data_IF_080453747713
#
_entry.id   IF_080453747713
#
_cell.length_a   1.000
_cell.length_b   1.000
_cell.length_c   1.000
_cell.angle_alpha   90.00
_cell.angle_beta   90.00
_cell.angle_gamma   90.00
#
_symmetry.space_group_name_H-M   'P 1'
#
loop_
_entity.id
_entity.type
_entity.pdbx_description
1 polymer ?
#
# COMPACT_ATOMS: atom_id res chain seq x y z
N UNK A 1 5.51 -14.87 49.02
CA UNK A 1 4.56 -14.37 49.45
C UNK A 1 4.98 -13.30 47.97
N UNK A 2 4.43 -13.62 46.94
CA UNK A 2 4.98 -12.95 45.28
C UNK A 2 4.01 -11.87 44.96
N UNK A 3 4.42 -10.90 45.33
CA UNK A 3 3.74 -9.97 44.77
C UNK A 3 3.38 -9.54 43.48
N UNK A 4 2.26 -10.37 43.26
CA UNK A 4 1.54 -9.59 41.81
C UNK A 4 1.40 -8.63 41.38
N UNK A 5 2.61 -7.41 41.45
CA UNK A 5 2.44 -6.41 40.71
C UNK A 5 1.23 -6.62 39.64
N UNK A 6 0.18 -5.50 39.53
CA UNK A 6 -0.42 -6.35 38.00
C UNK A 6 0.11 -5.64 36.96
N UNK A 7 0.74 -6.40 36.27
CA UNK A 7 2.05 -6.19 34.84
C UNK A 7 0.82 -4.88 33.98
N UNK A 8 -0.17 -5.15 34.11
CA UNK A 8 -0.90 -3.94 33.16
C UNK A 8 -0.36 -2.53 33.55
N UNK A 9 -0.38 -2.28 35.16
CA UNK A 9 -0.25 -0.96 35.65
C UNK A 9 1.40 -0.74 35.11
N UNK A 10 2.54 -1.20 35.01
CA UNK A 10 3.36 -1.89 35.21
C UNK A 10 4.20 -1.46 33.63
N UNK A 11 3.29 -2.00 32.86
CA UNK A 11 2.58 -1.77 31.19
C UNK A 11 2.71 -0.16 31.07
N UNK A 12 1.64 0.27 31.75
CA UNK A 12 1.35 1.86 31.46
C UNK A 12 2.16 2.76 31.61
N UNK A 13 2.98 2.18 33.52
CA UNK A 13 3.97 3.25 33.82
C UNK A 13 5.02 3.45 32.79
N UNK A 14 5.59 2.25 32.05
CA UNK A 14 6.63 2.19 30.89
C UNK A 14 6.41 3.04 29.70
N UNK A 15 4.80 2.71 28.92
CA UNK A 15 4.47 3.78 27.93
C UNK A 15 4.55 5.01 28.40
N UNK A 16 3.46 5.52 30.02
CA UNK A 16 3.92 6.61 30.14
C UNK A 16 5.23 7.64 30.16
N UNK A 17 6.06 7.24 31.04
CA UNK A 17 7.38 7.42 30.63
C UNK A 17 8.04 7.47 29.83
N UNK A 18 8.26 6.55 28.31
CA UNK A 18 8.31 6.47 27.08
C UNK A 18 7.91 7.84 26.69
N UNK A 19 6.44 8.40 26.65
CA UNK A 19 6.11 9.32 25.97
C UNK A 19 6.16 10.55 26.92
N UNK A 20 6.74 10.96 27.50
CA UNK A 20 6.94 11.54 28.90
C UNK A 20 8.80 11.93 28.12
N UNK A 21 9.47 11.13 28.17
CA UNK A 21 11.17 11.25 27.77
C UNK A 21 10.90 11.75 26.17
N UNK A 22 9.98 11.04 25.80
CA UNK A 22 9.64 11.11 23.69
C UNK A 22 9.41 12.91 23.70
N UNK A 23 8.04 13.32 24.50
CA UNK A 23 8.03 14.84 24.08
C UNK A 23 8.53 15.82 24.56
N UNK A 24 9.59 15.74 25.59
CA UNK A 24 10.87 16.31 26.39
C UNK A 24 11.38 16.34 25.17
N UNK A 25 12.12 15.50 24.29
CA UNK A 25 13.40 15.53 23.49
C UNK A 25 12.52 15.68 22.26
N UNK A 26 11.13 15.79 22.26
CA UNK A 26 10.70 16.48 20.71
C UNK A 26 10.80 17.86 21.00
N UNK A 27 9.95 18.59 22.39
CA UNK A 27 10.33 19.72 22.24
C UNK A 27 11.63 20.23 22.17
N UNK A 28 12.40 19.66 22.59
CA UNK A 28 14.20 20.14 22.54
C UNK A 28 14.75 20.47 21.14
N UNK A 29 14.26 19.27 20.62
CA UNK A 29 14.81 19.18 19.34
C UNK A 29 14.39 20.18 18.76
N UNK A 30 12.81 20.47 18.25
CA UNK A 30 11.91 21.27 18.07
C UNK A 30 12.32 22.73 17.86
N UNK A 31 13.07 23.03 19.71
CA UNK A 31 13.64 24.42 19.60
C UNK A 31 14.93 24.69 19.55
N UNK A 32 15.77 23.50 19.44
CA UNK A 32 17.27 23.89 19.11
C UNK A 32 17.77 23.38 17.89
N UNK A 33 17.28 22.63 17.10
CA UNK A 33 17.33 22.22 16.12
C UNK A 33 16.61 23.82 15.00
N UNK A 34 17.47 24.08 13.97
CA UNK A 34 16.58 25.32 13.20
C UNK A 34 17.68 25.49 12.01
N UNK A 35 17.12 25.20 10.65
CA UNK A 35 15.88 24.97 10.24
C UNK A 35 15.55 22.66 10.69
N UNK A 36 14.54 22.86 10.88
CA UNK A 36 13.87 21.02 10.95
C UNK A 36 13.25 21.19 9.75
N UNK A 37 13.76 19.73 9.17
CA UNK A 37 12.39 18.84 8.02
C UNK A 37 12.39 18.09 8.84
N UNK A 38 10.76 17.84 8.85
CA UNK A 38 9.93 16.50 9.24
C UNK A 38 9.36 16.12 8.36
N UNK A 39 9.19 14.47 7.61
CA UNK A 39 8.46 13.91 7.07
C UNK A 39 7.99 13.33 7.55
N UNK A 40 6.35 13.40 7.40
CA UNK A 40 5.25 12.51 8.18
C UNK A 40 4.23 12.20 6.75
N UNK A 41 4.05 11.15 6.51
CA UNK A 41 3.77 10.07 5.43
C UNK A 41 3.73 10.89 3.94
N UNK A 42 2.79 11.79 3.60
CA UNK A 42 2.98 12.40 2.21
C UNK A 42 2.85 13.62 2.56
N UNK A 43 3.62 14.48 3.70
CA UNK A 43 3.49 15.88 4.10
C UNK A 43 5.13 15.85 4.76
N UNK A 44 5.55 17.26 3.75
CA UNK A 44 7.02 17.28 4.35
C UNK A 44 6.76 18.87 5.07
N UNK A 45 7.18 19.14 6.59
CA UNK A 45 6.76 20.14 7.46
C UNK A 45 8.25 20.88 7.51
N UNK A 46 8.25 21.99 7.24
CA UNK A 46 9.45 22.88 7.88
C UNK A 46 9.55 23.81 9.28
N UNK A 47 10.26 23.33 10.58
CA UNK A 47 9.77 24.24 11.47
C UNK A 47 11.20 25.35 11.13
N UNK A 48 11.21 26.40 10.95
CA UNK A 48 12.13 27.45 10.75
C UNK A 48 11.66 28.57 11.70
N UNK A 49 12.64 28.96 12.17
CA UNK A 49 12.51 30.15 13.27
C UNK A 49 10.77 30.54 13.74
N UNK A 50 10.78 29.35 14.22
CA UNK A 50 9.20 28.95 15.32
C UNK A 50 8.10 29.67 14.53
N UNK A 51 8.41 29.23 12.77
CA UNK A 51 7.23 28.72 11.78
C UNK A 51 6.93 27.58 11.51
N UNK A 52 6.01 27.28 11.66
CA UNK A 52 6.13 25.63 10.77
C UNK A 52 5.18 26.09 9.09
N UNK A 53 5.61 25.39 8.65
CA UNK A 53 5.19 25.43 6.90
C UNK A 53 4.85 24.35 6.41
N UNK A 54 3.93 23.54 6.29
CA UNK A 54 3.56 21.70 5.55
C UNK A 54 3.39 22.05 4.21
N UNK A 55 3.89 21.04 3.71
CA UNK A 55 3.11 20.53 2.08
C UNK A 55 3.02 19.60 1.90
N UNK A 56 2.27 19.37 1.25
CA UNK A 56 1.46 17.76 0.91
C UNK A 56 2.40 17.43 -0.43
N UNK A 57 2.98 16.44 -0.09
CA UNK A 57 4.16 15.93 -1.35
C UNK A 57 3.36 14.97 -2.46
N UNK A 58 2.97 13.90 -2.00
CA UNK A 58 2.04 13.13 -3.08
C UNK A 58 0.71 13.49 -3.69
N UNK A 59 1.17 12.80 -4.24
CA UNK A 59 -0.24 13.15 -6.00
C UNK A 59 -1.60 11.80 -5.53
N UNK A 60 -2.60 12.68 -5.49
CA UNK A 60 -3.47 11.51 -5.23
C UNK A 60 -3.40 10.11 -6.68
N UNK A 61 -3.20 10.63 -7.46
CA UNK A 61 -3.53 9.82 -8.69
C UNK A 61 -1.99 8.16 -8.66
N UNK A 62 -1.21 9.03 -7.76
CA UNK A 62 0.14 8.09 -7.42
C UNK A 62 -0.07 7.13 -6.38
N UNK A 63 -1.00 7.81 -5.58
CA UNK A 63 -1.84 6.52 -4.38
C UNK A 63 -2.81 5.14 -5.29
N UNK A 64 -3.28 6.24 -5.65
CA UNK A 64 -4.23 5.27 -7.10
C UNK A 64 -3.32 4.81 -7.71
N UNK A 65 -2.90 4.69 -8.39
CA UNK A 65 -1.96 4.23 -9.13
C UNK A 65 -1.45 2.64 -8.72
N UNK A 66 -0.58 2.75 -7.43
CA UNK A 66 -0.16 2.15 -6.21
C UNK A 66 -0.89 1.18 -5.63
N UNK A 67 -1.89 1.24 -5.43
CA UNK A 67 -3.08 0.84 -4.92
C UNK A 67 -3.68 -0.75 -5.83
N UNK A 68 -3.97 0.32 -7.38
CA UNK A 68 -3.94 -0.92 -8.08
C UNK A 68 -2.96 -1.98 -8.26
N UNK A 69 -1.34 -1.70 -8.46
CA UNK A 69 -0.86 -2.57 -8.13
C UNK A 69 -0.88 -3.89 -6.98
N UNK A 70 -1.01 -3.31 -5.80
CA UNK A 70 -1.61 -3.62 -5.06
C UNK A 70 -2.46 -5.33 -5.15
N UNK A 71 -3.14 -5.53 -6.32
CA UNK A 71 -3.93 -6.23 -6.73
C UNK A 71 -3.51 -7.21 -6.84
N UNK A 72 -2.33 -7.26 -8.05
CA UNK A 72 -1.25 -8.73 -7.89
C UNK A 72 -0.68 -8.77 -6.75
N UNK A 73 -0.28 -8.04 -6.43
CA UNK A 73 0.88 -8.90 -4.65
C UNK A 73 0.12 -9.45 -3.49
N UNK A 74 -1.21 -8.71 -3.62
CA UNK A 74 -2.36 -9.41 -2.68
C UNK A 74 -2.65 -10.87 -3.12
N UNK A 75 -2.93 -11.58 -4.53
CA UNK A 75 -3.10 -12.27 -5.02
C UNK A 75 -1.95 -12.79 -4.55
N UNK A 76 -0.60 -12.88 -5.05
CA UNK A 76 0.26 -13.68 -4.78
C UNK A 76 0.80 -14.02 -3.43
N UNK A 77 0.20 -13.40 -1.98
CA UNK A 77 0.30 -13.08 -1.25
C UNK A 77 -0.86 -14.59 -0.43
N UNK A 78 -2.72 -14.61 -0.99
CA UNK A 78 -2.85 -15.61 -0.99
C UNK A 78 -2.41 -16.68 -1.24
N UNK A 79 -1.85 -16.69 -2.60
CA UNK A 79 -1.66 -17.91 -2.90
C UNK A 79 -0.23 -18.60 -2.07
N UNK A 80 0.75 -17.94 -1.98
CA UNK A 80 1.58 -18.14 -0.94
C UNK A 80 1.62 -19.39 -0.47
N UNK A 81 0.15 -19.11 0.72
CA UNK A 81 0.14 -19.65 1.91
C UNK A 81 -0.70 -21.12 1.52
N UNK A 82 -1.39 -21.21 0.44
CA UNK A 82 -1.48 -22.09 -0.21
C UNK A 82 -0.38 -23.56 -0.67
N UNK A 83 0.16 -22.94 -1.08
CA UNK A 83 1.61 -23.46 -2.23
C UNK A 83 2.52 -23.99 -1.32
N UNK A 84 2.28 -23.92 -0.10
CA UNK A 84 3.66 -23.97 1.27
C UNK A 84 2.56 -25.71 1.76
N UNK A 85 1.32 -25.56 1.45
CA UNK A 85 0.34 -26.73 1.98
C UNK A 85 0.13 -28.04 0.61
N UNK A 86 0.62 -27.60 -0.01
CA UNK A 86 0.65 -28.10 -1.18
C UNK A 86 -0.83 -29.26 -1.48
N UNK A 87 -1.64 -28.40 -1.08
CA UNK A 87 -3.06 -28.78 -1.21
C UNK A 87 -4.54 -28.19 -2.20
N UNK A 88 -4.96 -28.61 -2.37
CA UNK A 88 -6.65 -28.01 -2.55
C UNK A 88 -6.91 -26.79 -1.82
N UNK A 89 -7.75 -25.55 -2.93
CA UNK A 89 -8.40 -24.93 -2.19
C UNK A 89 -9.65 -25.20 -0.97
N UNK A 90 -9.33 -24.87 0.01
CA UNK A 90 -10.21 -24.78 0.72
C UNK A 90 -11.72 -24.30 0.62
N UNK A 91 -12.60 -24.42 1.42
CA UNK A 91 -14.12 -23.87 1.18
C UNK A 91 -13.78 -22.04 1.69
N UNK A 92 -13.02 -22.33 2.92
CA UNK A 92 -12.77 -20.38 3.03
C UNK A 92 -11.79 -19.63 2.31
N UNK A 93 -10.91 -20.23 1.61
CA UNK A 93 -10.13 -20.07 0.89
C UNK A 93 -10.75 -19.63 -0.71
N UNK A 94 -11.61 -20.58 -1.12
CA UNK A 94 -12.76 -20.14 -2.39
C UNK A 94 -13.33 -18.75 -1.74
N UNK A 95 -14.00 -18.78 -1.07
CA UNK A 95 -15.00 -17.64 -0.36
C UNK A 95 -13.87 -16.56 -0.05
N UNK A 96 -12.93 -16.58 0.06
CA UNK A 96 -12.13 -14.58 0.58
C UNK A 96 -11.60 -14.59 -1.26
N UNK A 97 -11.34 -15.51 -2.32
CA UNK A 97 -10.92 -15.58 -3.36
C UNK A 97 -12.43 -14.65 -4.32
N UNK A 98 -13.57 -15.68 -3.83
CA UNK A 98 -15.05 -14.77 -4.12
C UNK A 98 -15.25 -13.54 -4.06
N UNK A 99 -15.30 -13.07 -2.69
CA UNK A 99 -15.26 -11.85 -2.17
C UNK A 99 -14.15 -10.72 -2.54
N UNK A 100 -13.36 -11.36 -2.48
CA UNK A 100 -12.04 -10.17 -3.05
C UNK A 100 -12.07 -9.68 -4.72
N UNK A 101 -12.74 -11.08 -5.31
CA UNK A 101 -12.95 -11.00 -6.93
C UNK A 101 -14.01 -9.97 -6.99
N UNK A 102 -15.56 -10.52 -6.24
CA UNK A 102 -16.31 -8.87 -6.06
C UNK A 102 -15.93 -7.86 -5.58
N UNK A 103 -15.10 -7.47 -4.73
CA UNK A 103 -14.56 -6.09 -4.41
C UNK A 103 -13.53 -5.52 -5.50
N UNK A 104 -12.80 -6.24 -5.95
CA UNK A 104 -12.08 -5.66 -7.39
C UNK A 104 -13.60 -4.85 -8.49
N UNK A 105 -14.69 -5.75 -8.84
CA UNK A 105 -15.39 -5.68 -9.65
C UNK A 105 -15.76 -4.35 -8.73
N UNK A 106 -16.41 -4.40 -7.84
CA UNK A 106 -17.26 -2.65 -7.64
C UNK A 106 -15.87 -1.75 -7.49
N UNK A 107 -15.09 -2.02 -7.07
CA UNK A 107 -13.94 -0.94 -7.40
C UNK A 107 -13.44 -0.43 -8.55
N UNK A 108 -13.65 -1.75 -9.75
CA UNK A 108 -13.14 -1.14 -10.60
C UNK A 108 -14.30 -0.33 -11.85
N UNK A 109 -15.60 -0.09 -11.19
CA UNK A 109 -16.59 0.66 -11.47
C UNK A 109 -16.64 2.05 -11.11
N UNK A 110 -15.75 2.12 -9.81
CA UNK A 110 -15.27 3.77 -9.70
C UNK A 110 -13.99 4.24 -10.39
N UNK A 111 -12.99 3.39 -11.31
CA UNK A 111 -12.43 3.90 -12.30
C UNK A 111 -12.66 4.86 -13.12
N UNK A 112 -12.32 5.69 -12.94
CA UNK A 112 -12.91 7.47 -14.15
C UNK A 112 -11.58 7.34 -15.21
N UNK A 113 -11.98 7.30 -15.90
CA UNK A 113 -10.56 7.88 -17.27
C UNK A 113 -9.95 9.11 -16.80
N UNK A 114 -10.92 10.08 -16.91
CA UNK A 114 -10.83 11.68 -15.84
C UNK A 114 -9.47 11.62 -14.99
N UNK A 115 -9.57 10.37 -14.33
CA UNK A 115 -8.62 10.48 -13.14
C UNK A 115 -7.19 10.21 -13.95
N UNK A 116 -6.63 9.67 -15.11
CA UNK A 116 -6.08 9.25 -15.25
C UNK A 116 -5.43 10.06 -16.77
N UNK A 117 -6.42 11.10 -17.17
CA UNK A 117 -6.36 12.17 -18.43
C UNK A 117 -5.00 12.64 -19.03
N UNK A 118 -4.21 12.23 -18.01
CA UNK A 118 -2.57 12.35 -18.75
C UNK A 118 -1.69 11.38 -19.30
N UNK A 119 -2.64 10.13 -19.63
CA UNK A 119 -2.41 8.94 -20.54
C UNK A 119 -2.86 8.19 -20.52
N UNK A 120 -4.19 7.74 -21.90
CA UNK A 120 -4.45 6.90 -21.85
C UNK A 120 -3.71 5.47 -22.08
N UNK A 121 -2.33 5.30 -22.13
CA UNK A 121 -1.85 4.14 -22.27
C UNK A 121 -1.67 3.90 -20.42
N UNK A 122 -1.53 5.04 -19.52
CA UNK A 122 -1.65 5.04 -18.11
C UNK A 122 -2.81 4.41 -17.62
N UNK A 123 -4.21 4.99 -18.11
CA UNK A 123 -5.41 3.99 -17.63
C UNK A 123 -5.23 2.61 -18.29
N UNK A 124 -4.93 2.20 -19.80
CA UNK A 124 -5.15 1.07 -20.17
C UNK A 124 -4.20 0.07 -19.35
N UNK A 125 -3.11 0.50 -18.67
CA UNK A 125 -2.01 -0.57 -17.56
C UNK A 125 -2.78 -1.32 -17.01
N UNK A 126 -3.88 0.25 -15.92
CA UNK A 126 -4.73 -0.51 -14.57
C UNK A 126 -5.79 -1.54 -14.97
N UNK A 127 -6.14 -1.31 -16.57
CA UNK A 127 -7.40 -2.33 -16.78
C UNK A 127 -6.65 -3.47 -17.43
N UNK A 128 -5.23 -3.83 -17.53
CA UNK A 128 -4.31 -4.95 -17.51
C UNK A 128 -4.22 -5.52 -16.58
N UNK A 129 -3.83 -4.83 -15.72
CA UNK A 129 -3.56 -5.37 -14.02
C UNK A 129 -4.51 -5.89 -13.89
N UNK A 130 -5.98 -5.12 -13.50
CA UNK A 130 -7.74 -5.47 -13.01
C UNK A 130 -7.92 -7.20 -14.11
N UNK A 131 -7.32 -6.73 -15.44
CA UNK A 131 -8.32 -7.48 -16.12
C UNK A 131 -7.87 -9.01 -16.05
N UNK A 132 -5.97 -9.28 -16.07
CA UNK A 132 -5.33 -10.27 -15.58
C UNK A 132 -5.72 -10.70 -14.01
N UNK A 133 -5.26 -10.30 -13.17
CA UNK A 133 -5.44 -10.39 -11.75
C UNK A 133 -7.40 -10.96 -11.55
N UNK A 134 -8.58 -10.43 -12.69
CA UNK A 134 -9.63 -11.23 -12.51
C UNK A 134 -9.82 -12.80 -13.22
N UNK A 135 -9.05 -12.47 -14.31
CA UNK A 135 -8.76 -13.68 -15.44
C UNK A 135 -8.59 -15.21 -14.05
N UNK A 136 -7.19 -14.36 -13.55
CA UNK A 136 -6.61 -15.47 -12.73
C UNK A 136 -7.70 -15.71 -11.82
N UNK A 137 -8.00 -14.82 -10.86
CA UNK A 137 -8.88 -15.34 -9.66
C UNK A 137 -10.03 -16.37 -10.24
N UNK A 138 -10.45 -15.58 -11.23
CA UNK A 138 -11.37 -16.64 -12.44
C UNK A 138 -11.61 -17.91 -12.55
N UNK A 139 -9.78 -18.34 -12.78
CA UNK A 139 -10.04 -19.40 -13.27
C UNK A 139 -9.40 -20.73 -11.74
N UNK A 140 -8.94 -19.81 -10.59
CA UNK A 140 -8.71 -20.57 -9.69
C UNK A 140 -9.81 -21.00 -9.02
N UNK A 141 -11.16 -20.07 -9.15
CA UNK A 141 -12.38 -20.73 -8.48
C UNK A 141 -12.46 -21.71 -9.20
N UNK A 142 -12.56 -21.90 -10.57
CA UNK A 142 -12.87 -22.58 -11.58
C UNK A 142 -12.08 -24.28 -11.27
N UNK A 143 -11.36 -24.01 -11.65
CA UNK A 143 -10.53 -25.44 -11.05
C UNK A 143 -10.49 -26.02 -9.76
N UNK A 144 -10.82 -24.99 -8.36
CA UNK A 144 -10.22 -25.10 -7.25
C UNK A 144 -9.19 -25.82 -6.72
N UNK A 145 -8.37 -25.51 -7.67
CA UNK A 145 -6.96 -26.01 -8.01
C UNK A 145 -5.97 -25.01 -8.29
N UNK A 146 -4.61 -25.00 -7.28
CA UNK A 146 -3.82 -24.56 -7.83
C UNK A 146 -2.95 -24.65 -9.24
N UNK A 147 -2.41 -24.18 -9.81
CA UNK A 147 -1.96 -24.69 -10.87
C UNK A 147 -0.59 -24.06 -10.63
N UNK A 148 0.78 -24.74 -10.68
CA UNK A 148 1.64 -23.80 -10.97
C UNK A 148 2.15 -23.08 -11.80
N UNK A 149 1.87 -24.02 -13.44
CA UNK A 149 2.26 -23.51 -14.46
C UNK A 149 1.60 -22.11 -14.80
N UNK A 150 0.28 -22.22 -14.37
CA UNK A 150 -0.53 -20.65 -14.73
C UNK A 150 0.14 -19.78 -13.74
N UNK A 151 0.05 -19.91 -12.55
CA UNK A 151 1.03 -19.17 -11.32
C UNK A 151 1.80 -18.73 -11.56
N UNK A 152 2.99 -19.70 -12.37
CA UNK A 152 4.03 -18.57 -12.41
C UNK A 152 3.82 -17.71 -14.23
N UNK A 153 2.97 -18.42 -14.64
CA UNK A 153 3.14 -17.00 -16.14
C UNK A 153 2.13 -15.92 -15.53
N UNK A 154 1.05 -15.96 -14.57
CA UNK A 154 0.50 -14.67 -13.88
C UNK A 154 1.46 -13.92 -13.22
N UNK A 155 2.34 -14.66 -12.47
CA UNK A 155 3.58 -13.70 -11.40
C UNK A 155 3.98 -12.74 -12.38
N UNK A 156 4.68 -13.33 -13.76
CA UNK A 156 5.62 -13.14 -14.78
C UNK A 156 4.78 -11.82 -15.55
N UNK A 157 3.82 -12.06 -16.13
CA UNK A 157 2.75 -11.11 -16.44
C UNK A 157 2.52 -9.71 -15.53
N UNK A 158 2.20 -9.97 -14.25
CA UNK A 158 1.73 -9.34 -13.41
C UNK A 158 3.28 -8.23 -12.80
N UNK A 159 3.93 -8.76 -12.80
CA UNK A 159 5.36 -7.86 -12.48
C UNK A 159 6.07 -7.36 -13.49
N UNK A 160 5.69 -7.73 -14.72
CA UNK A 160 5.63 -6.94 -15.98
C UNK A 160 5.18 -5.52 -15.83
N UNK A 161 3.76 -5.62 -15.30
CA UNK A 161 2.93 -4.65 -15.72
C UNK A 161 2.90 -3.86 -14.14
N UNK A 162 3.26 -4.30 -13.02
CA UNK A 162 3.74 -3.66 -11.94
C UNK A 162 4.94 -2.93 -12.07
N UNK A 163 5.90 -3.15 -13.05
CA UNK A 163 7.22 -2.20 -12.81
C UNK A 163 7.05 -0.91 -14.25
N UNK A 164 5.61 -1.20 -15.22
CA UNK A 164 5.53 -0.36 -15.61
C UNK A 164 4.62 0.74 -14.97
N UNK A 165 3.56 0.28 -13.92
CA UNK A 165 2.81 0.72 -13.16
C UNK A 165 3.66 1.92 -12.35
N UNK A 166 4.79 1.10 -11.74
CA UNK A 166 5.72 1.89 -10.90
C UNK A 166 6.47 3.28 -11.85
N UNK A 167 6.63 2.89 -12.88
CA UNK A 167 7.46 3.41 -13.58
C UNK A 167 6.67 4.96 -14.24
N UNK A 168 5.35 4.48 -14.14
CA UNK A 168 4.19 5.79 -14.06
C UNK A 168 3.84 6.67 -12.73
N UNK A 169 3.81 5.78 -11.76
CA UNK A 169 3.93 6.62 -10.89
C UNK A 169 5.06 7.18 -10.34
N UNK A 170 6.19 6.69 -10.64
CA UNK A 170 7.29 7.46 -10.43
C UNK A 170 7.47 8.50 -10.69
N UNK A 171 7.03 8.68 -12.28
CA UNK A 171 7.56 9.98 -13.07
C UNK A 171 6.16 11.19 -12.71
N UNK A 172 5.15 10.75 -12.31
CA UNK A 172 3.91 11.04 -11.61
C UNK A 172 3.98 11.92 -10.45
N UNK A 173 4.87 11.03 -9.64
CA UNK A 173 5.34 11.74 -8.22
C UNK A 173 6.69 12.81 -8.03
N UNK A 174 7.66 12.53 -9.65
CA UNK A 174 8.47 13.56 -9.96
C UNK A 174 8.01 14.65 -10.23
N UNK A 175 6.75 14.52 -11.68
CA UNK A 175 6.49 15.74 -12.06
C UNK A 175 5.93 16.67 -10.84
N UNK A 176 5.24 16.37 -9.49
CA UNK A 176 4.42 16.61 -8.85
C UNK A 176 5.14 17.59 -8.00
N UNK A 177 6.55 17.12 -7.85
CA UNK A 177 7.20 17.36 -6.49
C UNK A 177 8.24 18.54 -7.54
N UNK A 178 8.64 18.28 -8.73
CA UNK A 178 8.92 19.61 -9.46
C UNK A 178 7.87 20.80 -9.78
N UNK A 179 6.63 20.38 -9.56
CA UNK A 179 5.69 21.56 -9.95
C UNK A 179 5.39 22.42 -8.62
N UNK A 180 5.92 21.92 -7.82
CA UNK A 180 5.63 22.54 -5.84
C UNK A 180 6.81 22.97 -5.75
N UNK A 181 8.18 22.68 -6.31
CA UNK A 181 9.65 23.31 -5.88
C UNK A 181 10.10 24.17 -7.05
N UNK A 182 9.87 24.26 -8.01
CA UNK A 182 10.09 24.97 -9.39
C UNK A 182 8.98 25.69 -10.06
#
# INVERSE_FOLDING_TARGET
MVCHVDSNLALNNFNKNFLDSYKQIRSYILTTIDPLIITKEDTLILYHRDHQTSIHISVQLYHHINSISHIAFTIYLKLFTIKLNNRNLSFKELKNLKSYLQEIHVNQRSLNISDFSSSNELFQVQLDIINLSTQFIRSLIRSKQLNMTKSKEYCLKATKLASINIRHGTRIQIDHLYSIFF
#
